data_IF_539895695775
#
_entry.id   IF_539895695775
#
_cell.length_a   1.000
_cell.length_b   1.000
_cell.length_c   1.000
_cell.angle_alpha   90.00
_cell.angle_beta   90.00
_cell.angle_gamma   90.00
#
_symmetry.space_group_name_H-M   'P 1'
#
loop_
_entity.id
_entity.type
_entity.pdbx_description
1 polymer ?
#
# COMPACT_ATOMS: atom_id res chain seq x y z
N UNK A 1 -15.75 14.15 1.53
CA UNK A 1 -14.51 13.62 3.06
C UNK A 1 -12.89 13.27 1.37
N UNK A 2 -13.15 12.86 0.08
CA UNK A 2 -12.20 12.66 -0.57
C UNK A 2 -11.22 13.76 -0.54
N UNK A 3 -12.08 15.01 -1.13
CA UNK A 3 -11.66 16.07 -1.60
C UNK A 3 -10.75 17.07 -0.59
N UNK A 4 -11.33 16.97 0.74
CA UNK A 4 -10.57 17.11 1.70
C UNK A 4 -9.17 16.90 1.96
N UNK A 5 -9.21 15.46 2.10
CA UNK A 5 -8.00 14.28 1.81
C UNK A 5 -6.96 14.40 0.83
N UNK A 6 -7.36 14.74 -0.32
CA UNK A 6 -6.21 15.05 -1.48
C UNK A 6 -6.22 16.52 -1.51
N UNK A 7 -6.31 17.66 -0.70
CA UNK A 7 -6.17 18.87 -0.39
C UNK A 7 -4.96 18.77 0.27
N UNK A 8 -5.70 17.72 1.66
CA UNK A 8 -4.52 17.63 2.85
C UNK A 8 -3.23 16.70 1.97
N UNK A 9 -3.16 16.03 1.62
CA UNK A 9 -2.10 15.12 0.48
C UNK A 9 -1.05 15.92 -0.29
N UNK A 10 -1.87 16.95 -1.15
CA UNK A 10 -1.32 18.23 -2.21
C UNK A 10 -0.80 19.69 -1.67
N UNK A 11 -0.82 19.13 0.33
CA UNK A 11 -0.62 20.57 1.10
C UNK A 11 0.70 20.37 1.08
N UNK A 12 1.55 19.89 0.94
CA UNK A 12 3.09 18.93 0.97
C UNK A 12 3.59 17.95 2.30
N UNK A 13 2.04 17.30 2.57
CA UNK A 13 2.89 16.63 2.71
C UNK A 13 4.24 15.67 2.49
N UNK A 14 5.26 14.69 3.30
CA UNK A 14 6.39 14.27 2.74
C UNK A 14 6.52 13.25 3.50
N UNK A 15 7.08 11.94 2.52
CA UNK A 15 7.71 10.81 2.86
C UNK A 15 8.36 10.81 4.22
N UNK A 16 8.21 10.18 5.51
CA UNK A 16 8.97 9.71 6.42
C UNK A 16 10.35 8.71 6.30
N UNK A 17 11.22 8.82 7.08
CA UNK A 17 11.89 7.65 7.60
C UNK A 17 11.92 6.61 6.97
N UNK A 18 11.00 5.85 7.15
CA UNK A 18 9.95 4.51 6.71
C UNK A 18 10.68 4.51 5.27
N UNK A 19 9.95 5.13 4.85
CA UNK A 19 9.64 5.21 3.13
C UNK A 19 11.26 5.03 2.42
N UNK A 20 12.04 6.37 3.04
CA UNK A 20 13.03 6.39 2.47
C UNK A 20 14.21 5.06 2.57
N UNK A 21 14.03 4.63 3.67
CA UNK A 21 15.16 3.00 4.15
C UNK A 21 14.30 1.92 2.93
N UNK A 22 13.25 1.93 3.09
CA UNK A 22 12.42 0.95 1.32
C UNK A 22 13.25 1.37 0.03
N UNK A 23 13.56 2.58 -0.13
CA UNK A 23 14.20 3.25 -1.33
C UNK A 23 15.71 2.45 -1.19
N UNK A 24 16.44 2.77 0.06
CA UNK A 24 17.56 2.46 0.05
C UNK A 24 17.92 0.64 0.28
N UNK A 25 16.75 0.09 0.26
CA UNK A 25 16.64 -1.45 0.56
C UNK A 25 16.68 -2.26 -0.94
N UNK A 26 15.60 -1.36 -1.89
CA UNK A 26 16.05 -1.43 -2.98
C UNK A 26 17.17 -1.96 -4.05
N UNK A 27 17.96 -0.80 -3.44
CA UNK A 27 19.55 -1.11 -4.11
C UNK A 27 20.84 -2.36 -4.00
N UNK A 28 19.69 -3.51 -3.13
CA UNK A 28 20.64 -4.48 -2.36
C UNK A 28 19.28 -5.47 -2.54
N UNK A 29 18.11 -5.42 -2.82
CA UNK A 29 17.25 -6.39 -2.72
C UNK A 29 16.14 -5.83 -4.07
N UNK A 30 15.29 -7.50 -4.02
CA UNK A 30 14.07 -6.88 -5.04
C UNK A 30 13.06 -6.29 -4.07
N UNK A 31 12.39 -5.56 -4.19
CA UNK A 31 11.02 -5.08 -3.22
C UNK A 31 9.51 -4.19 -4.45
N UNK A 32 9.10 -5.18 -3.66
CA UNK A 32 7.27 -5.29 -4.31
C UNK A 32 6.59 -4.67 -2.81
N UNK A 33 6.38 -3.34 -3.07
CA UNK A 33 5.26 -3.09 -2.00
C UNK A 33 3.85 -2.96 -2.64
N UNK A 34 3.40 -3.35 -1.64
CA UNK A 34 1.85 -3.59 -1.79
C UNK A 34 1.37 -2.43 -0.65
N UNK A 35 0.71 -1.41 -1.07
CA UNK A 35 0.50 -0.50 -0.03
C UNK A 35 -1.07 -0.47 0.05
N UNK A 36 -1.78 -0.61 1.18
CA UNK A 36 -3.27 0.00 1.61
C UNK A 36 -3.70 1.20 1.72
N UNK A 37 -3.02 2.08 1.96
CA UNK A 37 -2.59 3.47 1.68
C UNK A 37 -2.93 4.31 0.12
N UNK A 38 -3.95 5.30 0.34
CA UNK A 38 -4.03 5.69 -1.08
C UNK A 38 -3.23 7.13 -1.43
N UNK A 39 -2.28 7.55 -0.52
CA UNK A 39 -1.22 8.40 -0.68
C UNK A 39 -0.50 8.27 -1.70
N UNK A 40 0.50 9.08 -2.23
CA UNK A 40 1.56 8.76 -3.12
C UNK A 40 2.74 8.84 -2.54
N UNK A 41 2.89 8.64 -1.14
CA UNK A 41 4.43 8.60 -0.33
C UNK A 41 5.33 7.96 -0.92
N UNK A 42 5.13 6.73 -1.17
CA UNK A 42 6.35 6.11 -1.74
C UNK A 42 6.88 6.47 -3.24
N UNK A 43 5.84 6.86 -4.05
CA UNK A 43 6.42 7.47 -5.31
C UNK A 43 6.89 8.55 -5.13
N UNK A 44 6.97 9.58 -4.12
CA UNK A 44 7.49 10.80 -3.73
C UNK A 44 8.88 10.36 -3.09
N UNK A 45 8.83 9.13 -2.23
CA UNK A 45 10.45 8.94 -1.77
C UNK A 45 11.59 8.05 -2.50
N UNK A 46 10.36 7.75 -3.98
CA UNK A 46 11.39 7.33 -5.16
C UNK A 46 11.01 5.37 -5.13
N UNK A 47 10.38 5.01 -4.48
CA UNK A 47 10.20 3.37 -4.41
C UNK A 47 9.50 3.06 -5.88
N UNK A 48 10.22 2.12 -6.47
CA UNK A 48 10.29 1.52 -7.93
C UNK A 48 8.97 0.73 -8.28
N UNK A 49 8.41 -0.06 -7.57
CA UNK A 49 7.36 -0.96 -7.61
C UNK A 49 6.52 -0.81 -6.46
N UNK A 50 5.10 -0.47 -7.37
CA UNK A 50 4.15 -0.06 -5.38
C UNK A 50 3.14 -0.45 -6.48
N UNK A 51 2.58 -0.92 -5.57
CA UNK A 51 0.52 -1.53 -5.93
C UNK A 51 -0.06 -1.32 -5.13
N UNK A 52 -0.77 -0.20 -5.18
CA UNK A 52 -1.98 0.61 -4.78
C UNK A 52 -2.94 0.27 -4.46
N UNK A 53 -3.50 -0.87 -3.71
CA UNK A 53 -4.61 -2.19 -3.24
C UNK A 53 -5.41 -1.56 -3.21
N UNK A 54 -5.55 -0.54 -2.51
CA UNK A 54 -6.84 0.24 -2.10
C UNK A 54 -7.37 1.57 -3.10
N UNK A 55 -6.50 1.61 -4.21
CA UNK A 55 -6.57 2.82 -5.41
C UNK A 55 -5.54 4.32 -4.85
N UNK A 56 -5.88 5.31 -5.27
CA UNK A 56 -4.86 6.45 -5.28
C UNK A 56 -5.66 7.67 -5.24
N UNK A 57 -5.20 8.34 -3.77
CA UNK A 57 -6.19 9.77 -3.82
C UNK A 57 -6.29 10.71 -5.00
N UNK A 58 -5.28 10.66 -5.82
CA UNK A 58 -4.84 12.10 -6.54
C UNK A 58 -5.05 11.09 -8.32
N UNK A 59 -6.11 9.84 -7.89
CA UNK A 59 -7.04 9.59 -9.26
C UNK A 59 -8.04 9.61 -9.29
N UNK A 60 -9.09 9.71 -10.41
CA UNK A 60 -10.88 9.19 -10.29
C UNK A 60 -10.71 8.23 -11.62
N UNK A 61 -12.11 7.96 -11.35
CA UNK A 61 -12.43 6.55 -12.65
C UNK A 61 -13.97 7.17 -12.70
N UNK A 62 -13.91 6.67 -13.81
CA UNK A 62 -14.96 6.56 -14.44
C UNK A 62 -16.17 5.57 -13.52
N UNK A 63 -17.59 5.61 -13.68
CA UNK A 63 -18.60 4.78 -12.78
C UNK A 63 -18.84 4.33 -13.86
N UNK A 64 -18.66 3.88 -15.05
CA UNK A 64 -19.44 3.21 -15.96
C UNK A 64 -18.56 2.03 -17.38
N UNK A 65 -17.28 2.77 -16.67
CA UNK A 65 -16.37 1.84 -16.96
C UNK A 65 -14.74 2.41 -16.46
N UNK A 66 -14.00 0.95 -15.93
CA UNK A 66 -13.07 1.17 -14.60
C UNK A 66 -11.85 1.41 -15.38
N UNK A 67 -11.54 1.36 -16.43
CA UNK A 67 -10.43 1.57 -17.44
C UNK A 67 -10.26 2.99 -17.57
N UNK A 68 -11.14 3.85 -17.57
CA UNK A 68 -11.07 5.16 -18.14
C UNK A 68 -10.81 5.99 -16.53
N UNK A 69 -9.56 5.69 -16.37
CA UNK A 69 -8.66 6.28 -15.01
C UNK A 69 -8.15 7.53 -15.13
N UNK A 70 -8.28 8.51 -14.41
CA UNK A 70 -7.42 9.77 -14.61
C UNK A 70 -6.80 10.32 -13.56
N UNK A 71 -5.88 11.14 -13.94
CA UNK A 71 -5.18 12.07 -13.11
C UNK A 71 -5.76 12.99 -12.61
N UNK A 72 -5.99 13.26 -11.14
CA UNK A 72 -7.21 14.54 -10.82
C UNK A 72 -6.30 14.95 -9.06
N UNK A 73 -6.20 16.37 -9.18
CA UNK A 73 -5.77 17.02 -8.13
C UNK A 73 -6.45 17.88 -7.37
N UNK A 74 -7.63 18.37 -8.10
CA UNK A 74 -8.71 19.21 -7.59
C UNK A 74 -10.00 18.82 -7.44
N UNK A 75 -11.29 19.14 -6.72
CA UNK A 75 -12.20 19.32 -5.85
C UNK A 75 -12.95 18.44 -6.77
N UNK A 76 -13.49 17.02 -6.44
CA UNK A 76 -14.27 16.16 -7.67
C UNK A 76 -15.52 16.45 -7.38
N UNK A 77 -16.37 16.67 -8.08
CA UNK A 77 -17.86 16.97 -8.10
C UNK A 77 -18.82 16.62 -9.36
N UNK A 78 -20.41 16.48 -8.96
CA UNK A 78 -21.23 16.18 -9.63
C UNK A 78 -20.89 16.79 -11.31
N UNK A 79 -20.63 17.76 -11.20
CA UNK A 79 -20.12 18.31 -12.94
C UNK A 79 -18.92 17.74 -13.70
N UNK A 80 -18.31 17.37 -12.86
CA UNK A 80 -17.05 16.35 -13.77
C UNK A 80 -17.60 15.34 -14.29
N UNK A 81 -17.54 15.03 -15.71
CA UNK A 81 -18.09 13.67 -16.49
C UNK A 81 -16.84 13.06 -16.64
N UNK A 82 -16.63 12.03 -17.33
CA UNK A 82 -15.95 11.50 -18.24
C UNK A 82 -15.46 11.64 -19.46
N UNK A 83 -14.44 11.92 -19.70
CA UNK A 83 -14.15 12.50 -20.83
C UNK A 83 -14.64 11.31 -22.24
N UNK A 84 -14.58 10.28 -22.14
CA UNK A 84 -14.79 9.27 -22.84
C UNK A 84 -16.39 9.25 -23.47
N UNK A 85 -17.35 8.93 -21.73
CA UNK A 85 -18.39 8.34 -22.24
C UNK A 85 -19.94 9.54 -21.16
N UNK A 86 -19.25 10.69 -21.13
CA UNK A 86 -20.14 11.08 -20.38
C UNK A 86 -20.41 11.06 -19.07
N UNK A 87 -20.48 9.92 -18.43
CA UNK A 87 -20.95 9.33 -17.30
C UNK A 87 -20.17 10.24 -15.79
N UNK A 88 -20.81 10.03 -14.63
CA UNK A 88 -20.18 10.73 -13.57
C UNK A 88 -19.11 9.72 -13.07
N UNK A 89 -18.19 10.64 -12.67
CA UNK A 89 -16.76 10.04 -12.21
C UNK A 89 -17.03 10.06 -10.61
N UNK A 90 -15.58 9.21 -10.08
CA UNK A 90 -15.71 9.00 -8.71
C UNK A 90 -14.01 8.99 -8.26
N UNK A 91 -13.59 9.19 -7.04
CA UNK A 91 -12.36 8.66 -6.97
C UNK A 91 -12.13 6.98 -7.04
N UNK A 92 -10.87 7.20 -7.62
CA UNK A 92 -10.42 5.85 -7.63
C UNK A 92 -9.27 5.35 -6.40
N UNK A 93 -10.90 4.81 -5.89
CA UNK A 93 -10.66 3.84 -3.98
C UNK A 93 -11.30 3.34 -4.19
N UNK A 94 -10.71 1.92 -3.87
CA UNK A 94 -11.70 1.26 -3.36
C UNK A 94 -12.35 0.88 -1.94
N UNK A 95 -13.66 1.19 -2.58
CA UNK A 95 -14.48 1.42 -0.97
C UNK A 95 -15.00 -0.13 0.29
N UNK A 96 -15.37 -0.02 0.87
CA UNK A 96 -16.00 -0.83 1.74
C UNK A 96 -16.75 -1.98 1.26
N UNK A 97 -16.40 -3.08 0.90
CA UNK A 97 -17.08 -3.98 -0.14
C UNK A 97 -17.13 -4.15 -1.34
N UNK A 98 -16.02 -3.73 -1.52
CA UNK A 98 -15.36 -3.72 -3.10
C UNK A 98 -14.48 -4.17 -2.78
N UNK A 99 -13.97 -4.95 -4.11
CA UNK A 99 -12.92 -5.46 -4.24
C UNK A 99 -11.48 -4.67 -4.27
N UNK A 100 -10.21 -4.91 -3.54
CA UNK A 100 -9.10 -4.36 -3.81
C UNK A 100 -8.57 -4.70 -5.22
N UNK A 101 -8.00 -3.39 -5.80
CA UNK A 101 -7.13 -3.62 -6.79
C UNK A 101 -6.06 -4.50 -7.12
N UNK A 102 -5.57 -5.12 -8.28
CA UNK A 102 -4.63 -5.77 -8.85
C UNK A 102 -4.48 -6.77 -7.53
N UNK A 103 -5.64 -7.92 -7.56
CA UNK A 103 -5.50 -9.01 -6.58
C UNK A 103 -4.38 -10.09 -7.44
N UNK A 104 -4.95 -10.59 -8.34
CA UNK A 104 -4.29 -11.12 -8.87
C UNK A 104 -2.76 -11.07 -9.33
N UNK A 105 -2.51 -9.71 -9.32
CA UNK A 105 -0.78 -9.33 -9.70
C UNK A 105 -0.13 -9.75 -8.21
N UNK A 106 -0.90 -8.93 -7.14
CA UNK A 106 -0.42 -9.41 -5.82
C UNK A 106 -0.02 -10.99 -5.50
N UNK A 107 -1.05 -11.71 -5.62
CA UNK A 107 -1.00 -13.19 -5.87
C UNK A 107 0.17 -13.92 -6.11
N UNK A 108 0.39 -13.57 -7.56
CA UNK A 108 1.64 -13.04 -8.57
C UNK A 108 2.82 -13.33 -7.70
N UNK A 109 3.33 -11.98 -7.45
CA UNK A 109 4.34 -11.68 -6.44
C UNK A 109 4.41 -12.46 -4.94
N UNK A 110 3.31 -12.57 -4.74
CA UNK A 110 3.45 -13.43 -3.25
C UNK A 110 4.05 -15.15 -3.86
N UNK A 111 3.60 -14.98 -4.44
CA UNK A 111 4.33 -16.52 -5.15
C UNK A 111 5.95 -16.26 -5.30
N UNK A 112 6.37 -15.30 -5.78
CA UNK A 112 7.47 -15.09 -6.44
C UNK A 112 8.54 -14.94 -5.34
N UNK A 113 8.13 -14.11 -3.83
CA UNK A 113 8.67 -13.27 -3.18
C UNK A 113 9.57 -14.20 -2.16
N UNK A 114 10.08 -14.35 -1.70
CA UNK A 114 11.17 -15.16 -0.79
C UNK A 114 10.34 -14.49 0.86
N UNK A 115 10.07 -13.33 0.94
CA UNK A 115 9.97 -13.01 2.54
C UNK A 115 8.51 -11.94 2.27
N UNK A 116 7.94 -12.09 3.54
CA UNK A 116 6.74 -11.47 3.59
C UNK A 116 7.07 -10.44 4.83
N UNK A 117 7.11 -8.81 4.65
CA UNK A 117 6.99 -7.84 5.76
C UNK A 117 6.03 -7.10 5.81
N UNK A 118 5.15 -7.11 6.78
CA UNK A 118 4.34 -6.69 7.19
C UNK A 118 4.29 -5.00 7.94
N UNK A 119 4.20 -4.10 7.56
CA UNK A 119 4.51 -2.65 8.25
C UNK A 119 3.09 -1.74 8.42
N UNK A 120 2.96 -1.76 9.93
CA UNK A 120 2.09 -0.40 10.16
C UNK A 120 0.23 -0.82 9.84
N UNK A 121 0.15 -2.35 9.82
CA UNK A 121 -1.16 -2.54 9.63
C UNK A 121 -1.68 -3.31 11.11
N UNK A 122 -2.96 -3.03 10.89
CA UNK A 122 -4.14 -3.64 12.03
C UNK A 122 -4.09 -5.41 12.35
N UNK A 123 -3.83 -5.75 10.86
CA UNK A 123 -4.26 -7.10 10.59
C UNK A 123 -5.62 -7.73 10.80
N UNK A 124 -6.51 -6.67 10.70
CA UNK A 124 -8.28 -7.02 10.67
C UNK A 124 -8.79 -6.69 9.28
N UNK A 125 -7.89 -6.16 7.96
CA UNK A 125 -8.41 -5.80 7.21
C UNK A 125 -8.49 -6.61 5.85
N UNK A 126 -9.46 -7.42 5.68
CA UNK A 126 -9.20 -8.46 4.13
C UNK A 126 -9.35 -7.79 3.22
N UNK A 127 -8.58 -8.27 2.36
CA UNK A 127 -7.92 -9.95 1.70
C UNK A 127 -6.37 -9.32 2.62
N UNK A 128 -5.96 -8.16 2.45
CA UNK A 128 -4.42 -7.95 3.43
C UNK A 128 -4.56 -8.79 4.49
N UNK A 129 -5.16 -8.94 5.88
CA UNK A 129 -4.57 -9.60 6.66
C UNK A 129 -4.80 -11.35 6.75
N UNK A 130 -4.37 -11.65 5.09
CA UNK A 130 -4.99 -13.16 5.04
C UNK A 130 -3.36 -13.49 4.26
N UNK A 131 -2.65 -12.20 3.97
CA UNK A 131 -1.68 -12.79 3.28
C UNK A 131 -0.86 -13.45 4.15
N UNK A 132 -0.09 -12.94 5.62
CA UNK A 132 0.35 -13.99 6.46
C UNK A 132 -0.02 -15.00 6.80
N UNK A 133 -0.99 -16.12 6.26
CA UNK A 133 -1.37 -17.21 6.38
C UNK A 133 -1.04 -17.83 4.82
N UNK A 134 -0.96 -16.85 3.77
CA UNK A 134 -0.71 -17.73 2.46
C UNK A 134 0.81 -18.13 2.68
N UNK A 135 1.40 -17.00 3.07
CA UNK A 135 2.95 -16.91 2.97
C UNK A 135 3.10 -18.37 4.17
N UNK A 136 2.83 -18.21 5.19
CA UNK A 136 2.83 -19.20 6.16
C UNK A 136 2.95 -20.97 5.51
N UNK A 137 1.86 -20.85 4.74
CA UNK A 137 1.39 -22.53 3.80
C UNK A 137 2.37 -22.57 2.91
N UNK A 138 2.92 -21.80 2.11
CA UNK A 138 4.18 -21.68 1.54
C UNK A 138 5.58 -22.09 1.90
N UNK A 139 5.62 -21.88 3.61
CA UNK A 139 6.72 -22.46 4.25
C UNK A 139 7.51 -21.16 3.79
N UNK A 140 7.26 -19.66 3.73
CA UNK A 140 7.63 -18.75 3.49
C UNK A 140 8.06 -17.67 4.78
N UNK A 141 9.37 -17.21 4.96
CA UNK A 141 9.42 -16.40 6.39
C UNK A 141 8.39 -15.28 6.53
N UNK A 142 7.82 -14.43 7.64
CA UNK A 142 6.84 -13.49 7.88
C UNK A 142 7.32 -12.53 8.82
N UNK A 143 7.33 -11.12 8.44
CA UNK A 143 7.91 -10.52 9.35
C UNK A 143 7.17 -9.42 9.87
N UNK A 144 6.97 -8.80 11.20
CA UNK A 144 5.76 -7.62 11.48
C UNK A 144 6.51 -6.71 11.48
N UNK A 145 6.28 -5.13 11.35
CA UNK A 145 6.71 -3.83 11.59
C UNK A 145 5.85 -3.32 12.30
N UNK A 146 5.49 -3.22 13.19
CA UNK A 146 4.16 -2.50 13.81
C UNK A 146 4.52 -1.71 15.44
N UNK A 147 3.61 -0.49 15.59
CA UNK A 147 3.81 0.10 16.79
C UNK A 147 3.61 -1.00 17.90
N UNK A 148 1.93 -1.40 17.89
CA UNK A 148 1.71 -2.86 18.82
C UNK A 148 1.66 -4.29 17.67
N UNK A 149 1.21 -5.07 18.65
CA UNK A 149 1.10 -6.47 17.87
C UNK A 149 -0.47 -6.24 16.98
N UNK A 150 -0.39 -6.84 15.83
CA UNK A 150 -1.46 -6.92 15.28
C UNK A 150 -2.67 -7.98 15.92
N UNK A 151 -3.80 -7.63 15.41
CA UNK A 151 -4.81 -8.75 15.54
C UNK A 151 -4.24 -10.00 14.97
N UNK A 152 -3.06 -10.16 14.01
CA UNK A 152 -3.03 -11.90 13.46
C UNK A 152 -1.66 -11.75 13.95
N UNK A 153 -0.83 -10.96 14.50
CA UNK A 153 0.32 -10.91 15.49
C UNK A 153 1.49 -12.33 15.27
N UNK A 154 0.29 -13.21 16.24
CA UNK A 154 1.09 -14.53 16.33
C UNK A 154 0.92 -15.85 15.38
N UNK A 155 0.77 -15.11 14.05
CA UNK A 155 1.09 -15.95 12.45
C UNK A 155 2.61 -15.27 12.17
N UNK A 156 2.96 -14.32 12.88
CA UNK A 156 4.45 -13.70 12.11
C UNK A 156 5.36 -14.72 13.09
N UNK A 157 6.62 -14.82 12.02
CA UNK A 157 7.67 -15.67 12.39
C UNK A 157 8.48 -14.76 13.63
N UNK A 158 8.49 -13.42 13.08
CA UNK A 158 9.32 -12.92 13.63
C UNK A 158 8.75 -11.05 13.53
N UNK A 159 8.73 -10.40 15.22
CA UNK A 159 8.19 -9.31 15.18
C UNK A 159 9.21 -7.88 15.78
N UNK A 160 8.85 -6.83 15.53
CA UNK A 160 9.31 -5.83 15.90
C UNK A 160 8.23 -4.50 16.40
N UNK A 161 7.78 -4.38 17.14
CA UNK A 161 6.83 -3.29 17.96
C UNK A 161 7.74 -2.28 18.47
N UNK A 162 7.91 -1.11 17.18
CA UNK A 162 8.32 0.46 17.40
C UNK A 162 7.28 1.30 16.55
N UNK A 163 8.07 2.27 16.23
CA UNK A 163 7.25 3.45 15.59
C UNK A 163 8.02 2.53 14.18
N UNK A 164 7.43 2.83 12.75
CA UNK A 164 7.68 2.52 11.68
C UNK A 164 8.62 3.00 11.83
N UNK A 165 9.52 4.07 11.66
CA UNK A 165 10.82 5.11 11.04
C UNK A 165 12.04 4.50 12.04
N UNK A 166 11.37 3.02 13.25
CA UNK A 166 12.12 2.83 13.98
C UNK A 166 12.58 1.48 13.46
N UNK A 167 11.22 0.73 13.32
CA UNK A 167 11.46 -1.05 13.09
C UNK A 167 12.07 -1.25 11.88
N UNK A 168 11.46 -0.14 10.65
CA UNK A 168 12.23 -0.78 9.22
C UNK A 168 13.54 0.07 9.50
N UNK A 169 14.48 0.76 10.02
CA UNK A 169 15.40 0.80 10.36
C UNK A 169 16.52 -0.38 11.05
N UNK A 170 15.84 -0.62 11.98
CA UNK A 170 16.04 -2.08 12.66
C UNK A 170 16.14 -3.37 11.63
N UNK A 171 14.89 -3.20 10.69
CA UNK A 171 14.82 -4.68 9.94
C UNK A 171 15.98 -4.24 8.70
N UNK A 172 15.81 -3.46 8.29
CA UNK A 172 17.50 -3.15 7.27
C UNK A 172 18.71 -3.94 8.06
N UNK A 173 19.27 -3.15 9.22
CA UNK A 173 20.44 -3.39 10.01
C UNK A 173 20.43 -5.25 10.10
N UNK A 174 19.34 -5.63 10.55
CA UNK A 174 18.89 -7.06 10.68
C UNK A 174 19.44 -7.99 9.20
N UNK A 175 18.71 -7.48 8.01
CA UNK A 175 18.42 -7.88 7.18
C UNK A 175 19.64 -8.11 5.88
N UNK A 176 20.61 -7.17 6.39
CA UNK A 176 21.89 -6.72 5.49
C UNK A 176 22.70 -6.89 6.69
N UNK A 177 23.18 -7.31 7.51
CA UNK A 177 24.01 -7.50 8.42
C UNK A 177 24.54 -9.28 7.90
N UNK A 178 23.40 -9.96 7.88
CA UNK A 178 23.53 -11.74 7.75
C UNK A 178 23.93 -11.89 6.20
#
# INVERSE_FOLDING_TARGET
FYNKRRQELNSGIKPNKAHNILVELEKSLEINIITQNIDNLHEISGSSSIIHMHGELNKVRCIMDESHIFEWYENLDETHKCPHCGAQMRPHVCFYGEMPYQMDEIHNLAMECSLFVSIGTSGGTYPAAGFVSLFKEMKKPTVELNLEPSLNQSQFDFAIHKPATVAVEEFKNLILTN
#
